data_IF_261135835868
#
_entry.id   IF_261135835868
#
_cell.length_a   1.000
_cell.length_b   1.000
_cell.length_c   1.000
_cell.angle_alpha   90.00
_cell.angle_beta   90.00
_cell.angle_gamma   90.00
#
_symmetry.space_group_name_H-M   'P 1'
#
loop_
_entity.id
_entity.type
_entity.pdbx_description
1 polymer ?
#
# COMPACT_ATOMS: atom_id res chain seq x y z
N UNK A 1 -7.35 -3.42 -8.14
CA UNK A 1 -6.05 -4.11 -8.46
C UNK A 1 -5.11 -4.70 -7.88
N UNK A 2 -4.41 -5.79 -7.94
CA UNK A 2 -3.32 -6.49 -6.76
C UNK A 2 -2.42 -5.79 -7.59
N UNK A 3 -1.61 -5.21 -6.70
CA UNK A 3 0.08 -4.87 -6.61
C UNK A 3 0.94 -5.74 -5.90
N UNK A 4 0.96 -6.30 -5.31
CA UNK A 4 1.57 -7.55 -4.80
C UNK A 4 1.17 -8.45 -4.83
N UNK A 5 2.23 -9.36 -5.02
CA UNK A 5 1.57 -11.16 -5.45
C UNK A 5 2.71 -12.18 -5.06
N UNK A 6 2.08 -13.07 -4.57
CA UNK A 6 3.13 -14.01 -4.63
C UNK A 6 3.09 -15.17 -5.41
N UNK A 7 4.08 -15.20 -6.17
CA UNK A 7 3.73 -16.81 -6.88
C UNK A 7 4.86 -17.63 -7.33
N UNK A 8 5.00 -18.89 -6.96
CA UNK A 8 6.34 -19.55 -7.17
C UNK A 8 7.15 -19.33 -5.96
N UNK A 9 6.75 -19.46 -4.98
CA UNK A 9 8.14 -19.28 -3.63
C UNK A 9 8.72 -17.69 -3.77
N UNK A 10 8.33 -17.06 -4.83
CA UNK A 10 8.58 -15.66 -4.85
C UNK A 10 7.87 -14.74 -4.82
N UNK A 11 7.87 -13.97 -4.08
CA UNK A 11 7.49 -12.03 -4.64
C UNK A 11 7.53 -11.75 -5.49
N UNK A 12 6.95 -11.09 -6.11
CA UNK A 12 6.27 -9.61 -7.23
C UNK A 12 5.80 -8.78 -6.58
N UNK A 13 5.98 -7.69 -7.75
CA UNK A 13 5.38 -6.39 -7.84
C UNK A 13 4.83 -5.96 -8.95
N UNK A 14 3.36 -4.93 -9.33
CA UNK A 14 3.32 -4.42 -10.54
C UNK A 14 3.88 -3.46 -10.96
N UNK A 15 4.71 -3.54 -11.99
CA UNK A 15 5.20 -2.25 -12.53
C UNK A 15 4.83 -2.05 -14.08
N UNK A 16 4.28 -0.89 -14.46
CA UNK A 16 3.68 -0.84 -16.06
C UNK A 16 2.88 -1.88 -16.51
N UNK A 17 1.86 -2.74 -15.62
CA UNK A 17 1.59 -4.19 -16.39
C UNK A 17 2.30 -5.32 -16.66
N UNK A 18 3.44 -4.86 -15.67
CA UNK A 18 4.46 -6.47 -15.83
C UNK A 18 4.82 -6.63 -13.96
N UNK A 19 4.77 -8.28 -13.97
CA UNK A 19 5.11 -8.38 -12.95
C UNK A 19 6.91 -8.44 -12.75
N UNK A 20 7.42 -7.65 -12.10
CA UNK A 20 8.57 -8.06 -11.41
C UNK A 20 8.90 -8.79 -10.18
N UNK A 21 10.01 -9.08 -9.89
CA UNK A 21 10.33 -9.87 -8.94
C UNK A 21 10.89 -8.61 -7.30
N UNK A 22 10.34 -8.89 -6.90
CA UNK A 22 10.79 -7.98 -5.28
C UNK A 22 11.86 -7.62 -4.99
N UNK A 23 13.12 -8.38 -5.85
CA UNK A 23 14.44 -8.17 -5.26
C UNK A 23 15.20 -7.01 -6.47
N UNK A 24 14.58 -7.16 -7.67
CA UNK A 24 14.42 -5.62 -8.19
C UNK A 24 13.93 -4.58 -8.22
N UNK A 25 13.49 -4.47 -7.06
CA UNK A 25 12.47 -3.67 -6.82
C UNK A 25 13.56 -1.69 -6.82
N UNK A 26 13.13 -0.32 -6.87
CA UNK A 26 14.01 0.75 -7.03
C UNK A 26 13.09 0.94 -6.62
N UNK A 27 13.85 2.78 -6.12
CA UNK A 27 13.21 3.89 -5.31
C UNK A 27 12.37 4.21 -6.12
N UNK A 28 11.92 4.58 -7.28
CA UNK A 28 11.42 5.09 -8.43
C UNK A 28 9.71 4.12 -8.05
N UNK A 29 10.35 2.79 -8.80
CA UNK A 29 9.04 2.16 -8.08
C UNK A 29 8.26 2.24 -6.92
N UNK A 30 8.78 2.14 -5.61
CA UNK A 30 8.55 2.56 -4.60
C UNK A 30 7.33 3.71 -3.97
N UNK A 31 7.84 5.42 -5.10
CA UNK A 31 7.30 6.24 -5.09
C UNK A 31 6.11 6.28 -5.52
N UNK A 32 6.40 5.36 -6.99
CA UNK A 32 5.22 5.28 -7.78
C UNK A 32 4.01 4.37 -7.09
N UNK A 33 4.54 3.16 -6.21
CA UNK A 33 3.55 2.75 -5.73
C UNK A 33 2.64 3.76 -4.73
N UNK A 34 3.47 4.80 -3.84
CA UNK A 34 2.89 5.33 -2.64
C UNK A 34 1.99 6.94 -3.58
N UNK A 35 2.45 7.02 -5.13
CA UNK A 35 1.30 7.91 -5.85
C UNK A 35 0.06 7.06 -6.12
N UNK A 36 0.15 5.71 -6.67
CA UNK A 36 -0.92 5.06 -6.73
C UNK A 36 -1.62 4.96 -5.41
N UNK A 37 -1.37 4.38 -4.63
CA UNK A 37 -1.77 4.41 -3.13
C UNK A 37 -2.74 5.72 -2.76
N UNK A 38 -2.06 6.67 -3.14
CA UNK A 38 -2.61 8.37 -2.34
C UNK A 38 -3.47 8.47 -3.76
N UNK A 39 -3.75 8.22 -4.65
CA UNK A 39 -4.70 8.53 -5.94
C UNK A 39 -5.86 7.47 -6.01
N UNK A 40 -5.25 5.89 -5.60
CA UNK A 40 -6.25 5.17 -6.01
C UNK A 40 -7.57 5.27 -4.50
N UNK A 41 -8.63 4.65 -5.18
CA UNK A 41 -9.85 4.71 -3.68
C UNK A 41 -9.77 3.74 -2.99
N UNK A 42 -9.86 4.04 -1.62
CA UNK A 42 -10.16 2.59 -0.57
C UNK A 42 -10.35 1.60 -1.23
N UNK A 43 -9.93 0.52 -0.91
CA UNK A 43 -10.24 -0.98 -1.45
C UNK A 43 -9.32 -1.38 -3.20
N UNK A 44 -9.51 -0.12 -4.13
CA UNK A 44 -8.77 -0.25 -5.21
C UNK A 44 -6.83 -1.16 -4.89
N UNK A 45 -6.58 -1.03 -3.64
CA UNK A 45 -5.26 -0.89 -3.91
C UNK A 45 -5.51 -2.69 -3.30
N UNK A 46 -4.94 -3.62 -3.99
CA UNK A 46 -4.80 -5.42 -3.32
C UNK A 46 -3.28 -5.33 -3.11
N UNK A 47 -3.10 -6.28 -1.95
CA UNK A 47 -1.92 -7.30 -1.65
C UNK A 47 -2.27 -8.68 -1.46
N UNK A 48 -0.92 -9.74 -1.79
CA UNK A 48 -0.91 -10.95 -1.38
C UNK A 48 -0.42 -10.66 0.08
N UNK A 49 -0.87 -11.06 1.16
CA UNK A 49 -0.70 -11.11 2.70
C UNK A 49 0.33 -12.20 2.57
N UNK A 50 2.03 -11.32 2.87
CA UNK A 50 2.87 -11.88 3.39
C UNK A 50 2.87 -13.29 4.20
N UNK A 51 3.59 -14.64 4.02
CA UNK A 51 3.59 -15.72 4.51
C UNK A 51 5.24 -16.04 4.50
N UNK A 52 5.56 -16.75 5.56
CA UNK A 52 6.92 -17.35 5.83
C UNK A 52 7.13 -18.55 4.84
N UNK A 53 5.95 -18.73 4.85
CA UNK A 53 5.82 -20.58 3.91
C UNK A 53 5.35 -20.37 2.24
N UNK A 54 5.24 -19.14 2.20
CA UNK A 54 5.17 -18.51 0.44
C UNK A 54 5.88 -17.97 -0.16
N UNK A 55 7.52 -17.56 0.47
CA UNK A 55 8.68 -17.52 -0.13
C UNK A 55 9.72 -18.26 0.18
N UNK A 56 10.42 -18.55 -0.59
CA UNK A 56 12.07 -19.43 0.46
C UNK A 56 12.90 -19.03 0.48
N UNK A 57 13.06 -17.94 0.24
CA UNK A 57 14.79 -17.24 -0.26
C UNK A 57 14.21 -16.13 1.13
N UNK A 58 15.38 -16.24 1.56
CA UNK A 58 15.33 -15.01 2.79
C UNK A 58 15.65 -13.83 2.29
N UNK A 59 16.28 -13.33 1.76
CA UNK A 59 16.27 -11.52 0.97
C UNK A 59 14.95 -11.67 0.37
N UNK A 60 14.37 -12.13 -0.27
CA UNK A 60 12.98 -11.96 -0.87
C UNK A 60 11.95 -12.27 0.23
N UNK A 61 11.94 -12.70 1.59
CA UNK A 61 10.95 -12.10 2.43
C UNK A 61 11.37 -11.07 3.04
N UNK A 62 12.36 -10.63 3.10
CA UNK A 62 12.82 -9.38 3.82
C UNK A 62 12.51 -8.43 3.12
N UNK A 63 12.83 -8.35 1.97
CA UNK A 63 12.25 -7.12 0.80
C UNK A 63 11.11 -7.15 0.77
N UNK A 64 10.31 -8.36 0.65
CA UNK A 64 8.46 -8.26 0.53
C UNK A 64 8.06 -7.70 1.53
N UNK A 65 8.73 -8.12 2.73
CA UNK A 65 7.80 -8.19 4.06
C UNK A 65 8.02 -6.53 4.44
N UNK A 66 8.72 -6.06 3.77
CA UNK A 66 9.13 -4.36 4.46
C UNK A 66 8.82 -3.29 3.45
N UNK A 67 8.53 -3.66 1.80
CA UNK A 67 7.86 -3.32 1.32
C UNK A 67 6.14 -3.20 1.72
N UNK A 68 5.72 -4.63 1.88
CA UNK A 68 4.37 -4.70 2.15
C UNK A 68 4.16 -4.20 3.78
N UNK A 69 5.14 -3.90 4.68
CA UNK A 69 4.31 -2.89 5.74
C UNK A 69 4.43 -1.30 5.36
N UNK A 70 5.37 -1.10 4.30
CA UNK A 70 5.54 0.63 4.24
C UNK A 70 4.16 0.43 3.58
N UNK A 71 3.54 -0.26 2.79
CA UNK A 71 2.55 0.38 1.73
C UNK A 71 1.07 0.59 3.10
N UNK A 72 0.99 -1.11 3.52
CA UNK A 72 0.33 -0.93 4.77
C UNK A 72 0.08 0.32 5.58
N UNK A 73 1.06 0.72 6.12
CA UNK A 73 1.30 1.99 7.05
C UNK A 73 1.01 3.06 6.02
N UNK A 74 1.19 3.06 4.89
CA UNK A 74 0.39 4.36 4.11
C UNK A 74 -0.81 4.27 3.99
N UNK A 75 -1.22 3.19 3.90
CA UNK A 75 -2.64 3.25 3.19
C UNK A 75 -3.49 3.17 5.04
N UNK A 76 -3.16 3.10 5.58
CA UNK A 76 -3.42 2.80 7.23
C UNK A 76 -3.68 4.94 7.59
N UNK A 77 -2.61 5.75 7.18
CA UNK A 77 -2.38 6.88 7.41
C UNK A 77 -3.41 7.69 6.37
N UNK A 78 -3.33 7.36 5.23
CA UNK A 78 -4.39 7.75 4.50
C UNK A 78 -6.14 7.80 4.68
N UNK A 79 -6.49 6.54 5.36
CA UNK A 79 -7.75 6.13 6.12
C UNK A 79 -7.75 7.22 7.52
N UNK A 80 -6.25 7.14 8.00
CA UNK A 80 -6.56 8.28 9.40
C UNK A 80 -6.81 9.76 9.12
N UNK A 81 -5.83 9.91 7.74
CA UNK A 81 -5.87 11.75 7.41
C UNK A 81 -7.52 11.86 7.03
N UNK A 82 -8.07 10.65 5.89
CA UNK A 82 -9.37 10.71 5.32
C UNK A 82 -10.21 11.06 7.24
N UNK A 83 -10.16 10.35 8.07
CA UNK A 83 -10.96 10.58 9.21
C UNK A 83 -11.45 11.95 9.46
N UNK A 84 -9.44 12.01 9.58
CA UNK A 84 -9.06 13.43 10.32
C UNK A 84 -9.77 14.47 9.90
N UNK A 85 -9.61 14.56 8.38
CA UNK A 85 -10.46 15.79 7.56
C UNK A 85 -12.13 15.57 7.89
N UNK A 86 -12.44 14.29 7.86
CA UNK A 86 -14.05 14.03 8.08
C UNK A 86 -14.10 15.45 8.61
N UNK A 87 -13.47 14.42 10.41
CA UNK A 87 -13.64 15.01 11.91
C UNK A 87 -13.91 16.57 11.68
N UNK A 88 -12.47 17.31 11.41
CA UNK A 88 -12.81 18.58 11.39
C UNK A 88 -13.56 19.23 10.31
N UNK A 89 -13.87 18.73 9.30
CA UNK A 89 -15.47 19.14 8.35
C UNK A 89 -16.45 19.19 9.16
N UNK A 90 -16.53 17.74 9.92
CA UNK A 90 -17.95 18.07 10.68
C UNK A 90 -18.08 18.95 11.90
N UNK A 91 -16.89 18.91 12.71
CA UNK A 91 -16.82 19.77 13.85
C UNK A 91 -17.03 21.26 13.32
N UNK A 92 -16.39 21.78 12.20
CA UNK A 92 -16.40 23.23 11.16
C UNK A 92 -17.50 23.47 11.05
N UNK A 93 -18.20 22.28 10.48
CA UNK A 93 -19.58 22.47 10.31
C UNK A 93 -20.68 22.09 11.52
N UNK A 94 -20.83 22.08 12.02
CA UNK A 94 -21.57 21.97 13.57
C UNK A 94 -21.02 23.54 14.20
N UNK A 95 -20.02 23.56 14.01
CA UNK A 95 -19.37 25.13 14.95
C UNK A 95 -20.49 26.59 13.88
N UNK A 96 -21.08 25.96 12.60
CA UNK A 96 -21.16 27.17 11.21
C UNK A 96 -23.00 26.94 11.84
N UNK A 97 -23.68 25.64 11.95
CA UNK A 97 -25.31 25.63 11.63
C UNK A 97 -25.78 25.60 13.21
N UNK A 98 -24.79 26.07 13.88
CA UNK A 98 -25.41 26.28 15.59
C UNK A 98 -25.28 28.07 15.62
N UNK A 99 -24.89 28.64 14.50
CA UNK A 99 -25.29 29.89 14.86
C UNK A 99 -26.79 30.17 13.90
#
# INVERSE_FOLDING_TARGET
MKYLKIENNQGFFLKEDNWIAVDQITKEDLFSFINIILDSVEGEFEMDEFSEETIQHAAHKIIYKNIYNKLLELEHEKDNLHDKVNQQFSTAFQKYSND
#
